data_IF_339270398703
#
_entry.id   IF_339270398703
#
_cell.length_a   1.000
_cell.length_b   1.000
_cell.length_c   1.000
_cell.angle_alpha   90.00
_cell.angle_beta   90.00
_cell.angle_gamma   90.00
#
_symmetry.space_group_name_H-M   'P 1'
#
loop_
_entity.id
_entity.type
_entity.pdbx_description
1 polymer ?
#
# COMPACT_ATOMS: atom_id res chain seq x y z
N UNK A 1 3.09 -28.24 -40.03
CA UNK A 1 2.88 -26.88 -39.51
C UNK A 1 2.58 -27.35 -37.79
N UNK A 2 3.02 -26.70 -37.12
CA UNK A 2 2.95 -26.99 -35.52
C UNK A 2 2.50 -25.60 -35.01
N UNK A 3 1.21 -26.37 -34.30
CA UNK A 3 0.49 -25.44 -33.97
C UNK A 3 1.18 -24.63 -32.35
N UNK A 4 1.00 -23.92 -32.30
CA UNK A 4 1.99 -22.75 -30.95
C UNK A 4 0.78 -22.75 -29.82
N UNK A 5 1.01 -23.37 -28.95
CA UNK A 5 0.45 -23.94 -27.83
C UNK A 5 0.27 -22.39 -26.83
N UNK A 6 -0.39 -21.71 -26.88
CA UNK A 6 -0.59 -20.66 -26.26
C UNK A 6 -0.55 -21.31 -24.16
N UNK A 7 0.34 -20.22 -23.91
CA UNK A 7 0.68 -20.65 -22.33
C UNK A 7 -0.90 -20.14 -21.72
N UNK A 8 -1.34 -21.23 -20.30
CA UNK A 8 -2.22 -21.60 -20.00
C UNK A 8 -2.48 -20.10 -18.81
N UNK A 9 -4.01 -19.67 -19.06
CA UNK A 9 -4.07 -18.12 -18.40
C UNK A 9 -4.05 -18.63 -17.14
N UNK A 10 -2.79 -17.85 -15.96
CA UNK A 10 -2.82 -18.22 -14.80
C UNK A 10 -4.36 -18.30 -13.54
N UNK A 11 -4.66 -19.52 -13.42
CA UNK A 11 -5.46 -19.83 -12.70
C UNK A 11 -5.18 -19.12 -11.05
N UNK A 12 -6.37 -18.27 -10.89
CA UNK A 12 -6.37 -17.62 -9.38
C UNK A 12 -6.76 -18.57 -8.94
N UNK A 13 -5.48 -19.43 -7.97
CA UNK A 13 -6.17 -20.11 -6.51
C UNK A 13 -6.12 -19.46 -5.38
N UNK A 14 -7.18 -19.38 -4.96
CA UNK A 14 -7.61 -19.08 -3.26
C UNK A 14 -6.64 -19.81 -2.37
N UNK A 15 -5.62 -19.32 -0.89
CA UNK A 15 -5.08 -20.04 -0.35
C UNK A 15 -6.44 -21.07 0.12
N UNK A 16 -6.22 -22.25 0.74
CA UNK A 16 -6.76 -22.90 1.62
C UNK A 16 -7.55 -22.53 2.48
N UNK A 17 -6.49 -21.94 3.45
CA UNK A 17 -7.03 -21.08 4.80
C UNK A 17 -8.00 -19.98 4.35
N UNK A 18 -8.25 -19.32 3.11
CA UNK A 18 -9.16 -17.94 2.75
C UNK A 18 -10.27 -18.90 2.07
N UNK A 19 -10.29 -20.00 1.42
CA UNK A 19 -11.53 -21.11 1.41
C UNK A 19 -11.76 -21.40 2.77
N UNK A 20 -11.23 -22.00 4.05
CA UNK A 20 -11.73 -22.12 5.01
C UNK A 20 -12.27 -20.97 5.74
N UNK A 21 -11.90 -19.88 5.52
CA UNK A 21 -12.68 -18.90 6.63
C UNK A 21 -13.63 -17.98 5.87
N UNK A 22 -13.96 -18.05 4.55
CA UNK A 22 -14.97 -17.68 3.78
C UNK A 22 -15.96 -19.01 3.79
N UNK A 23 -15.41 -20.38 3.62
CA UNK A 23 -16.72 -21.31 3.86
C UNK A 23 -17.19 -21.33 5.70
N UNK A 24 -16.52 -21.39 6.24
CA UNK A 24 -17.01 -20.89 7.88
C UNK A 24 -17.74 -19.15 8.20
N UNK A 25 -17.74 -17.95 7.41
CA UNK A 25 -18.27 -17.30 7.45
C UNK A 25 -19.13 -17.00 6.78
N UNK A 26 -19.49 -18.19 5.58
CA UNK A 26 -20.79 -17.57 5.22
C UNK A 26 -21.20 -18.71 3.96
N UNK A 27 -22.55 -19.16 4.51
CA UNK A 27 -22.96 -18.35 3.08
C UNK A 27 -23.74 -19.36 2.61
N UNK A 28 -24.53 -19.65 2.60
CA UNK A 28 -25.46 -20.62 1.74
C UNK A 28 -25.98 -20.09 0.64
N UNK A 29 -25.30 -19.19 0.28
CA UNK A 29 -25.89 -18.08 -0.54
C UNK A 29 -25.44 -17.29 -1.53
N UNK A 30 -23.58 -17.12 -1.54
CA UNK A 30 -22.98 -16.17 -2.43
C UNK A 30 -22.34 -17.42 -3.31
N UNK A 31 -23.10 -17.44 -4.53
CA UNK A 31 -22.79 -18.25 -5.82
C UNK A 31 -21.72 -16.92 -6.37
N UNK A 32 -20.67 -17.05 -6.40
CA UNK A 32 -19.99 -16.05 -6.96
C UNK A 32 -18.68 -16.75 -7.95
N UNK A 33 -19.00 -16.81 -8.83
CA UNK A 33 -18.08 -17.43 -10.21
C UNK A 33 -16.12 -16.92 -9.79
N UNK A 34 -15.70 -18.10 -10.64
CA UNK A 34 -13.96 -17.57 -10.22
C UNK A 34 -13.83 -15.93 -11.30
N UNK A 35 -14.77 -16.00 -12.37
CA UNK A 35 -14.79 -14.99 -13.41
C UNK A 35 -15.11 -13.82 -12.88
N UNK A 36 -15.66 -13.77 -11.24
CA UNK A 36 -16.84 -12.71 -11.01
C UNK A 36 -15.52 -12.01 -9.98
N UNK A 37 -15.20 -12.86 -8.97
CA UNK A 37 -14.06 -12.69 -8.19
C UNK A 37 -12.48 -12.29 -9.00
N UNK A 38 -12.31 -13.01 -10.02
CA UNK A 38 -11.27 -12.06 -11.00
C UNK A 38 -11.44 -10.65 -11.18
N UNK A 39 -12.38 -10.41 -12.09
CA UNK A 39 -13.13 -9.39 -12.21
C UNK A 39 -13.08 -8.33 -10.92
N UNK A 40 -13.65 -8.35 -10.00
CA UNK A 40 -13.49 -7.77 -9.09
C UNK A 40 -12.10 -7.52 -8.25
N UNK A 41 -11.11 -8.52 -8.27
CA UNK A 41 -9.89 -8.03 -7.93
C UNK A 41 -9.09 -7.28 -9.05
N UNK A 42 -9.29 -7.51 -10.39
CA UNK A 42 -8.62 -6.61 -11.35
C UNK A 42 -9.34 -5.15 -11.35
N UNK A 43 -10.13 -5.20 -10.86
CA UNK A 43 -11.64 -3.13 -10.99
C UNK A 43 -10.96 -2.92 -9.19
N UNK A 44 -10.55 -3.65 -8.32
CA UNK A 44 -9.85 -2.83 -7.05
C UNK A 44 -8.59 -2.64 -7.19
N UNK A 45 -7.57 -3.78 -7.91
CA UNK A 45 -6.23 -3.05 -8.28
C UNK A 45 -5.96 -2.20 -9.41
N UNK A 46 -7.03 -2.05 -10.76
CA UNK A 46 -7.12 -0.78 -11.16
C UNK A 46 -7.05 0.73 -10.35
N UNK A 47 -7.98 0.12 -9.52
CA UNK A 47 -8.61 1.77 -8.53
C UNK A 47 -7.32 1.93 -7.50
N UNK A 48 -6.59 1.15 -6.76
CA UNK A 48 -5.54 1.73 -6.07
C UNK A 48 -4.40 1.57 -7.19
N UNK A 49 -4.11 1.31 -7.85
CA UNK A 49 -3.12 1.36 -9.10
C UNK A 49 -2.93 3.52 -9.19
N UNK A 50 -4.67 4.13 -9.38
CA UNK A 50 -5.02 4.90 -10.20
C UNK A 50 -4.77 5.57 -8.76
N UNK A 51 -4.75 5.42 -7.40
CA UNK A 51 -4.76 6.43 -6.42
C UNK A 51 -3.33 6.61 -6.37
N UNK A 52 -2.48 5.65 -6.33
CA UNK A 52 -0.96 5.68 -6.01
C UNK A 52 -0.17 6.73 -7.04
N UNK A 53 -0.74 6.31 -8.37
CA UNK A 53 -0.30 7.16 -9.70
C UNK A 53 -0.34 8.71 -9.00
N UNK A 54 -2.08 9.25 -8.97
CA UNK A 54 -2.37 10.21 -8.55
C UNK A 54 -1.69 11.16 -7.35
N UNK A 55 -1.79 10.04 -6.23
CA UNK A 55 -0.88 11.11 -4.56
C UNK A 55 0.51 10.71 -4.71
N UNK A 56 1.19 9.79 -5.29
CA UNK A 56 2.66 9.65 -5.44
C UNK A 56 3.42 11.23 -5.78
N UNK A 57 2.64 11.92 -6.66
CA UNK A 57 3.66 12.97 -7.27
C UNK A 57 3.78 13.92 -6.16
N UNK A 58 2.32 13.80 -5.58
CA UNK A 58 2.20 15.22 -4.77
C UNK A 58 2.83 15.05 -3.10
N UNK A 59 2.88 13.85 -2.74
CA UNK A 59 3.52 13.67 -1.48
C UNK A 59 5.25 13.86 -1.55
N UNK A 60 5.64 13.59 -2.85
CA UNK A 60 7.46 13.19 -3.21
C UNK A 60 7.78 14.87 -3.30
N UNK A 61 6.99 15.65 -3.28
CA UNK A 61 7.39 17.45 -4.15
C UNK A 61 7.08 18.00 -2.56
N UNK A 62 6.37 17.54 -1.57
CA UNK A 62 5.59 18.65 -0.08
C UNK A 62 5.56 17.71 0.53
N UNK A 63 6.12 18.24 2.04
CA UNK A 63 5.75 17.14 3.10
C UNK A 63 4.82 17.52 4.01
N UNK A 64 4.14 18.73 3.78
CA UNK A 64 3.25 19.14 4.22
C UNK A 64 1.68 18.44 3.67
N UNK A 65 2.16 17.67 2.82
CA UNK A 65 0.22 17.37 2.41
C UNK A 65 0.40 15.70 2.90
N UNK A 66 -0.30 16.10 4.21
CA UNK A 66 -0.83 15.36 5.86
C UNK A 66 -1.54 14.39 4.71
N UNK A 67 -2.81 14.68 4.72
CA UNK A 67 -3.91 14.00 4.09
C UNK A 67 -3.15 13.16 2.91
N UNK A 68 -2.76 13.48 1.82
CA UNK A 68 -2.06 12.51 1.05
C UNK A 68 -1.23 11.22 1.12
N UNK A 69 -0.21 11.87 2.24
CA UNK A 69 0.47 10.63 2.83
C UNK A 69 -0.50 9.57 3.74
N UNK A 70 -1.40 10.14 4.31
CA UNK A 70 -2.50 9.21 4.91
C UNK A 70 -3.12 8.33 3.34
N UNK A 71 -3.62 9.13 2.73
CA UNK A 71 -4.06 8.69 1.52
C UNK A 71 -3.11 7.46 1.26
N UNK A 72 -1.79 7.68 0.45
CA UNK A 72 -1.01 7.12 -0.20
C UNK A 72 -0.81 5.61 1.23
N UNK A 73 -0.63 5.82 2.27
CA UNK A 73 -0.18 4.74 3.62
C UNK A 73 -1.32 4.10 3.50
N UNK A 74 -2.90 4.50 3.34
CA UNK A 74 -3.84 3.27 3.27
C UNK A 74 -3.95 2.74 1.86
N UNK A 75 -3.65 3.48 0.61
CA UNK A 75 -3.72 3.21 -0.63
C UNK A 75 -2.48 1.69 -0.77
N UNK A 76 -1.55 1.98 0.00
CA UNK A 76 -0.49 1.17 0.15
C UNK A 76 -0.72 -0.32 0.65
N UNK A 77 -1.20 -0.12 1.98
CA UNK A 77 -1.84 -0.76 2.87
C UNK A 77 -2.92 -2.11 2.12
N UNK A 78 -4.13 -1.31 1.43
CA UNK A 78 -5.31 -2.10 0.61
C UNK A 78 -4.34 -3.00 -0.13
N UNK A 79 -3.11 -1.95 -0.92
CA UNK A 79 -2.75 -3.35 -2.34
C UNK A 79 -1.99 -3.88 -1.98
N UNK A 80 -1.21 -4.22 -0.45
CA UNK A 80 -0.84 -5.07 0.51
C UNK A 80 -0.97 -6.16 0.69
N UNK A 81 -2.59 -6.13 0.86
CA UNK A 81 -3.44 -7.11 2.00
C UNK A 81 -4.15 -7.80 -0.05
N UNK A 82 -4.52 -7.40 -0.87
CA UNK A 82 -4.88 -7.46 -1.74
C UNK A 82 -4.44 -8.37 -2.75
N UNK A 83 -2.47 -8.21 -2.51
CA UNK A 83 -1.89 -9.06 -3.44
C UNK A 83 -1.42 -10.24 -2.23
N UNK A 84 -2.12 -10.63 -0.91
CA UNK A 84 -1.78 -11.66 -0.05
C UNK A 84 -2.57 -12.96 -0.38
N UNK A 85 -3.83 -12.33 -1.77
CA UNK A 85 -4.78 -13.15 -2.39
C UNK A 85 -3.92 -13.49 -3.29
N UNK A 86 -2.59 -13.24 -3.77
CA UNK A 86 -2.13 -14.11 -4.74
C UNK A 86 -1.10 -14.99 -4.24
N UNK A 87 -0.89 -16.49 -4.53
CA UNK A 87 -0.05 -17.24 -4.59
C UNK A 87 1.47 -16.93 -4.07
N UNK A 88 2.33 -17.43 -2.97
CA UNK A 88 3.63 -17.34 -2.91
C UNK A 88 4.53 -17.21 -3.93
N UNK A 89 3.75 -18.53 -4.52
CA UNK A 89 4.59 -18.68 -6.52
C UNK A 89 5.11 -17.45 -6.76
N UNK A 90 4.21 -16.69 -6.68
CA UNK A 90 4.18 -15.39 -7.50
C UNK A 90 5.67 -14.13 -7.01
N UNK A 91 6.65 -14.53 -7.18
CA UNK A 91 7.42 -13.51 -7.25
C UNK A 91 7.39 -12.32 -7.23
N UNK A 92 7.06 -11.80 -8.42
CA UNK A 92 6.35 -10.52 -8.51
C UNK A 92 5.19 -10.12 -7.43
N UNK A 93 4.12 -10.81 -7.05
CA UNK A 93 3.34 -10.13 -5.96
C UNK A 93 4.73 -9.91 -4.52
N UNK A 94 4.92 -11.32 -4.30
CA UNK A 94 5.98 -11.47 -3.01
C UNK A 94 6.57 -10.04 -2.90
N UNK A 95 7.63 -9.92 -4.05
CA UNK A 95 8.17 -8.65 -4.39
C UNK A 95 8.01 -7.33 -4.12
N UNK A 96 6.78 -7.10 -4.92
CA UNK A 96 5.68 -5.72 -4.26
C UNK A 96 5.19 -5.94 -3.21
N UNK A 97 4.45 -6.74 -2.42
CA UNK A 97 4.42 -6.99 -1.12
C UNK A 97 5.74 -6.02 0.24
N UNK A 98 6.88 -6.95 -0.12
CA UNK A 98 7.57 -6.79 0.89
C UNK A 98 7.94 -4.44 0.41
N UNK A 99 7.95 -4.28 -0.92
CA UNK A 99 7.76 -3.47 -0.91
C UNK A 99 7.37 -2.45 -0.04
N UNK A 100 5.27 -2.95 -0.56
CA UNK A 100 4.32 -2.05 -0.05
C UNK A 100 4.57 -2.05 1.78
N UNK A 101 5.11 -3.23 2.04
CA UNK A 101 5.46 -3.45 4.08
C UNK A 101 6.35 -2.46 4.15
N UNK A 102 7.53 -1.78 3.72
CA UNK A 102 8.35 -1.14 4.02
C UNK A 102 7.91 0.37 3.72
N UNK A 103 7.47 0.49 2.41
CA UNK A 103 6.37 1.69 2.85
C UNK A 103 5.62 2.30 3.86
N UNK A 104 4.39 1.03 3.65
CA UNK A 104 3.36 1.11 5.26
C UNK A 104 4.41 1.45 6.18
N UNK A 105 5.35 0.87 6.74
CA UNK A 105 6.41 1.21 7.70
C UNK A 105 6.53 2.32 8.31
N UNK A 106 7.56 2.90 6.99
CA UNK A 106 7.81 4.37 6.97
C UNK A 106 6.96 5.38 7.50
N UNK A 107 5.48 5.34 6.05
CA UNK A 107 4.47 6.08 5.93
C UNK A 107 3.54 6.16 7.52
N UNK A 108 3.71 4.91 8.40
CA UNK A 108 3.50 4.87 9.36
C UNK A 108 3.84 5.53 10.20
N UNK A 109 4.96 5.85 10.57
CA UNK A 109 5.53 6.58 11.59
C UNK A 109 6.07 7.86 11.24
N UNK A 110 5.53 8.23 9.86
CA UNK A 110 4.87 9.71 9.57
C UNK A 110 3.73 10.65 10.34
N UNK A 111 2.81 9.48 10.01
CA UNK A 111 1.36 9.20 10.71
C UNK A 111 1.19 9.58 12.24
N UNK A 112 2.08 8.69 12.57
CA UNK A 112 2.06 8.52 14.07
C UNK A 112 2.59 10.00 14.81
N UNK A 113 3.74 10.35 14.12
CA UNK A 113 4.46 12.04 14.78
C UNK A 113 3.22 13.24 14.39
N UNK A 114 2.57 12.99 13.27
CA UNK A 114 1.54 13.97 12.78
C UNK A 114 0.11 13.81 13.87
N UNK A 115 0.09 12.64 14.12
CA UNK A 115 -1.12 12.22 15.11
C UNK A 115 -0.62 13.14 16.60
N UNK A 116 0.58 12.22 17.06
CA UNK A 116 0.75 12.74 18.29
C UNK A 116 0.88 14.27 18.67
N UNK A 117 1.60 14.98 17.50
CA UNK A 117 1.72 16.33 17.13
C UNK A 117 0.63 17.30 17.34
N UNK A 118 -0.53 16.74 16.71
CA UNK A 118 -1.96 17.19 16.64
C UNK A 118 -2.32 17.37 17.73
N UNK A 119 -2.78 15.62 18.22
CA UNK A 119 -3.44 16.06 19.77
C UNK A 119 -2.86 16.49 21.06
N UNK A 120 -1.09 16.36 20.97
CA UNK A 120 -0.65 17.04 21.81
C UNK A 120 -1.31 19.03 21.78
N UNK A 121 -1.24 19.58 20.55
CA UNK A 121 -1.49 20.84 20.30
C UNK A 121 -3.33 21.24 20.50
N UNK A 122 -3.74 19.73 20.58
CA UNK A 122 -5.21 19.97 20.79
C UNK A 122 -5.46 19.83 22.08
N UNK A 123 -5.12 19.64 23.04
CA UNK A 123 -5.53 18.83 24.47
C UNK A 123 -4.89 19.14 25.33
N UNK A 124 -3.12 20.09 25.33
CA UNK A 124 -2.25 20.37 26.12
C UNK A 124 -2.79 21.92 26.48
N UNK A 125 -2.64 21.93 27.79
CA UNK A 125 -1.84 23.61 28.08
C UNK A 125 -0.71 23.69 27.54
N UNK A 126 -0.40 25.25 26.88
CA UNK A 126 0.76 25.26 26.44
C UNK A 126 2.00 25.82 27.41
N UNK A 127 2.38 24.74 27.46
CA UNK A 127 3.65 24.66 28.52
C UNK A 127 4.95 24.60 28.12
N UNK A 128 5.96 25.21 28.27
CA UNK A 128 7.48 24.50 27.45
C UNK A 128 8.16 23.56 27.28
N UNK A 129 7.67 22.52 28.42
CA UNK A 129 7.61 21.09 28.16
C UNK A 129 7.07 20.53 27.22
N UNK A 130 5.50 21.28 26.68
CA UNK A 130 5.28 20.50 25.34
C UNK A 130 5.14 21.43 24.13
N UNK A 131 5.85 22.54 24.44
CA UNK A 131 6.07 23.05 22.93
C UNK A 131 7.54 22.39 22.75
N UNK A 132 8.50 21.82 23.80
CA UNK A 132 9.64 21.04 23.18
C UNK A 132 9.24 19.69 22.42
N UNK A 133 8.35 19.00 23.28
CA UNK A 133 7.91 17.38 22.82
C UNK A 133 7.64 17.96 21.60
N UNK A 134 6.92 18.95 21.17
CA UNK A 134 5.92 19.13 19.71
C UNK A 134 7.02 19.34 18.76
N UNK A 135 8.29 19.62 19.38
CA UNK A 135 9.37 20.36 17.98
C UNK A 135 10.52 19.25 18.07
N UNK A 136 10.74 18.06 19.07
CA UNK A 136 11.44 16.66 19.09
C UNK A 136 10.69 16.04 17.82
N UNK A 137 8.92 15.96 18.26
CA UNK A 137 8.01 15.39 16.96
C UNK A 137 8.56 15.68 15.54
N UNK A 138 8.41 16.66 15.74
CA UNK A 138 8.42 17.76 14.26
C UNK A 138 10.08 17.31 13.82
N UNK A 139 11.09 17.08 14.27
CA UNK A 139 12.09 16.99 13.98
C UNK A 139 12.04 15.25 13.19
N UNK A 140 11.76 14.34 14.33
CA UNK A 140 11.43 12.61 13.83
C UNK A 140 10.72 12.80 12.41
N UNK A 141 9.48 13.65 12.49
CA UNK A 141 8.60 13.22 11.38
C UNK A 141 9.85 14.04 10.44
N UNK A 142 10.54 14.59 10.00
CA UNK A 142 11.47 14.95 8.88
C UNK A 142 12.43 14.07 8.91
N UNK A 143 13.04 13.22 9.81
CA UNK A 143 14.05 12.69 9.28
C UNK A 143 13.16 11.30 8.90
N UNK A 144 12.30 10.68 9.13
CA UNK A 144 11.15 9.99 8.74
C UNK A 144 10.45 10.03 7.40
N UNK A 145 10.00 11.55 7.04
CA UNK A 145 10.15 12.15 5.45
C UNK A 145 11.17 12.00 4.44
N UNK A 146 12.02 12.20 5.13
CA UNK A 146 13.86 12.07 4.42
C UNK A 146 13.93 10.11 4.43
N UNK A 147 13.57 9.71 5.43
CA UNK A 147 14.06 7.68 5.15
C UNK A 147 12.94 7.74 3.52
N UNK A 148 11.73 8.17 3.82
CA UNK A 148 10.88 7.81 2.53
C UNK A 148 11.38 8.78 1.54
N UNK A 149 11.53 9.60 1.26
CA UNK A 149 12.57 10.10 -0.28
C UNK A 149 13.55 9.34 -0.44
N UNK A 150 14.14 8.99 0.34
CA UNK A 150 15.51 8.39 0.17
C UNK A 150 14.78 7.06 -0.50
N UNK A 151 13.88 6.42 0.35
CA UNK A 151 13.55 4.52 0.16
C UNK A 151 13.02 4.95 -1.39
N UNK A 152 11.91 5.64 -1.70
CA UNK A 152 11.79 5.76 -2.54
C UNK A 152 12.57 5.87 -4.01
N UNK A 153 13.59 7.03 -3.85
CA UNK A 153 14.72 7.28 -4.65
C UNK A 153 15.63 6.06 -5.18
N UNK A 154 15.69 5.63 -4.11
CA UNK A 154 16.57 3.95 -3.97
C UNK A 154 15.89 2.78 -4.61
N UNK A 155 14.51 2.31 -4.59
CA UNK A 155 13.64 1.22 -4.57
C UNK A 155 12.70 0.86 -5.63
N UNK A 156 12.44 2.38 -6.19
CA UNK A 156 11.44 2.97 -7.25
C UNK A 156 11.55 3.25 -8.05
N UNK A 157 13.28 3.73 -8.60
CA UNK A 157 14.08 3.70 -9.64
C UNK A 157 13.46 5.25 -10.20
N UNK A 158 13.53 6.09 -8.91
CA UNK A 158 13.13 7.65 -8.83
C UNK A 158 12.17 8.16 -9.73
N UNK A 159 11.41 7.27 -10.39
CA UNK A 159 10.41 7.32 -11.39
C UNK A 159 8.71 6.78 -10.53
N UNK A 160 8.04 7.35 -9.93
CA UNK A 160 6.52 6.40 -10.16
C UNK A 160 6.30 5.48 -10.85
N UNK A 161 6.39 5.90 -11.77
CA UNK A 161 6.13 5.12 -12.95
C UNK A 161 6.54 4.20 -13.07
N UNK A 162 8.03 3.54 -12.09
CA UNK A 162 8.53 2.00 -12.35
C UNK A 162 7.99 1.31 -11.37
N UNK A 163 7.83 1.89 -10.03
CA UNK A 163 7.08 1.17 -9.59
C UNK A 163 5.42 0.81 -9.45
N UNK A 164 4.75 1.59 -10.33
CA UNK A 164 3.55 1.31 -10.84
C UNK A 164 3.58 0.69 -11.92
N UNK A 165 4.42 0.75 -12.80
CA UNK A 165 5.07 -0.46 -14.33
C UNK A 165 5.17 -1.72 -13.25
N UNK A 166 5.80 -1.95 -12.33
CA UNK A 166 6.04 -3.03 -11.74
C UNK A 166 4.68 -3.49 -11.30
N UNK A 167 4.21 -2.91 -10.84
CA UNK A 167 2.71 -3.15 -9.92
C UNK A 167 1.44 -3.58 -11.22
N UNK A 168 1.72 -3.12 -12.46
CA UNK A 168 0.93 -2.88 -13.42
C UNK A 168 1.64 -4.20 -14.12
N UNK A 169 2.80 -4.97 -14.28
CA UNK A 169 2.92 -6.05 -14.67
C UNK A 169 2.55 -7.48 -13.74
N UNK A 170 1.75 -7.24 -12.55
CA UNK A 170 1.11 -8.10 -11.69
C UNK A 170 -0.02 -8.86 -12.36
N UNK A 171 -0.78 -7.80 -13.73
CA UNK A 171 -2.02 -8.05 -14.58
C UNK A 171 -1.25 -9.23 -15.51
#
# INVERSE_FOLDING_TARGET
MRREGGAPARRFRLEPALRLTLEAVVIDKIDVTEKELQKRFDKILARLISKLESTFPMVLTDPLKIEELHDLRIACKKLRYLLELLPDEDQGALKTRKTLQKLQDILGAIHDYDFTTDYLKSTAQSSEEIQEIINLESEERKLKFDEFLRYCKRRLDISPNSFLIMIRSLK
#
